data_IF_055748531328
#
_entry.id   IF_055748531328
#
_cell.length_a   1.000
_cell.length_b   1.000
_cell.length_c   1.000
_cell.angle_alpha   90.00
_cell.angle_beta   90.00
_cell.angle_gamma   90.00
#
_symmetry.space_group_name_H-M   'P 1'
#
loop_
_entity.id
_entity.type
_entity.pdbx_description
1 polymer ?
#
# COMPACT_ATOMS: atom_id res chain seq x y z
N UNK A 1 0.85 -17.63 -39.04
CA UNK A 1 0.48 -18.88 -38.04
C UNK A 1 1.18 -18.46 -36.92
N UNK A 2 1.22 -17.55 -36.15
CA UNK A 2 1.97 -17.30 -34.89
C UNK A 2 1.14 -18.07 -33.58
N UNK A 3 1.45 -19.14 -33.06
CA UNK A 3 1.25 -19.92 -31.79
C UNK A 3 0.96 -18.56 -30.81
N UNK A 4 -0.48 -18.31 -30.39
CA UNK A 4 -0.45 -17.38 -28.65
C UNK A 4 0.34 -18.72 -28.07
N UNK A 5 0.99 -18.54 -27.48
CA UNK A 5 1.21 -19.77 -26.38
C UNK A 5 0.26 -19.15 -25.73
N UNK A 6 -0.43 -20.26 -24.89
CA UNK A 6 -1.64 -19.63 -23.80
C UNK A 6 -0.81 -20.07 -22.52
N UNK A 7 -0.37 -18.43 -21.92
CA UNK A 7 -0.36 -18.35 -20.92
C UNK A 7 -1.08 -19.68 -19.79
N UNK A 8 -0.87 -20.84 -19.30
CA UNK A 8 -1.88 -21.50 -17.98
C UNK A 8 -1.47 -20.47 -17.00
N UNK A 9 -2.34 -19.82 -16.97
CA UNK A 9 -2.77 -19.01 -15.03
C UNK A 9 -3.25 -20.07 -14.32
N UNK A 10 -2.63 -20.96 -14.09
CA UNK A 10 -2.61 -21.79 -12.79
C UNK A 10 -3.01 -21.47 -11.65
N UNK A 11 -3.05 -20.44 -11.51
CA UNK A 11 -3.58 -19.59 -10.30
C UNK A 11 -4.80 -19.11 -10.05
N UNK A 12 -5.47 -18.41 -8.97
CA UNK A 12 -6.50 -17.78 -8.49
C UNK A 12 -7.21 -16.92 -9.77
N UNK A 13 -8.16 -16.86 -10.29
CA UNK A 13 -8.64 -15.49 -11.21
C UNK A 13 -8.54 -14.47 -10.27
N UNK A 14 -8.59 -13.15 -10.71
CA UNK A 14 -8.57 -11.60 -10.46
C UNK A 14 -10.03 -11.84 -9.59
N UNK A 15 -10.99 -11.93 -9.55
CA UNK A 15 -12.28 -12.29 -8.87
C UNK A 15 -12.11 -13.22 -7.61
N UNK A 16 -11.71 -14.02 -7.19
CA UNK A 16 -11.04 -15.24 -6.73
C UNK A 16 -9.43 -14.81 -5.78
N UNK A 17 -9.04 -14.23 -6.43
CA UNK A 17 -8.34 -13.63 -5.49
C UNK A 17 -8.59 -12.26 -4.58
N UNK A 18 -9.46 -11.62 -5.05
CA UNK A 18 -10.11 -10.46 -4.60
C UNK A 18 -11.12 -10.86 -3.14
N UNK A 19 -11.47 -12.01 -3.31
CA UNK A 19 -12.69 -12.90 -2.66
C UNK A 19 -11.84 -13.32 -1.57
N UNK A 20 -10.87 -14.08 -1.90
CA UNK A 20 -9.60 -14.32 -0.81
C UNK A 20 -9.33 -13.94 0.01
N UNK A 21 -8.38 -12.73 -0.36
CA UNK A 21 -8.24 -11.43 0.06
C UNK A 21 -9.36 -10.86 1.32
N UNK A 22 -10.40 -10.29 0.87
CA UNK A 22 -11.22 -9.76 1.31
C UNK A 22 -11.94 -10.98 2.58
N UNK A 23 -11.93 -12.09 2.11
CA UNK A 23 -12.61 -12.68 3.25
C UNK A 23 -11.40 -13.12 4.42
N UNK A 24 -10.06 -13.08 4.09
CA UNK A 24 -8.99 -13.47 5.07
C UNK A 24 -9.26 -11.95 6.01
N UNK A 25 -9.49 -10.84 5.25
CA UNK A 25 -9.09 -9.75 6.17
C UNK A 25 -10.23 -9.42 7.15
N UNK A 26 -11.10 -9.86 6.76
CA UNK A 26 -12.67 -9.99 7.21
C UNK A 26 -12.28 -10.80 8.96
N UNK A 27 -11.67 -12.01 8.58
CA UNK A 27 -11.39 -12.94 9.96
C UNK A 27 -10.50 -12.12 10.67
N UNK A 28 -9.61 -11.57 10.11
CA UNK A 28 -8.41 -10.39 10.89
C UNK A 28 -9.28 -9.46 11.47
N UNK A 29 -9.75 -8.69 11.10
CA UNK A 29 -10.90 -7.34 11.81
C UNK A 29 -11.69 -8.30 12.91
N UNK A 30 -12.24 -9.73 12.37
CA UNK A 30 -12.90 -9.85 13.69
C UNK A 30 -12.43 -10.45 14.84
N UNK A 31 -10.97 -10.34 14.76
CA UNK A 31 -10.36 -10.56 16.10
C UNK A 31 -10.06 -12.87 15.73
N UNK A 32 -10.55 -13.16 14.41
CA UNK A 32 -10.58 -14.50 14.40
C UNK A 32 -8.66 -14.64 14.15
N UNK A 33 -8.42 -15.15 15.18
CA UNK A 33 -6.92 -15.68 15.09
C UNK A 33 -6.97 -17.38 14.58
N UNK A 34 -6.72 -17.60 13.30
CA UNK A 34 -6.49 -19.30 12.48
C UNK A 34 -5.85 -20.04 13.37
N UNK A 35 -5.16 -20.06 14.31
CA UNK A 35 -4.86 -20.85 15.64
C UNK A 35 -5.48 -20.36 17.19
N UNK A 36 -6.32 -21.45 16.84
CA UNK A 36 -7.34 -21.38 18.30
C UNK A 36 -6.73 -21.49 19.89
N UNK A 37 -6.63 -19.82 20.28
CA UNK A 37 -6.21 -19.85 21.54
C UNK A 37 -6.51 -18.55 21.90
N UNK A 38 -7.64 -18.69 23.18
CA UNK A 38 -8.87 -17.55 23.66
C UNK A 38 -7.92 -16.64 23.88
N UNK A 39 -6.68 -15.81 23.70
CA UNK A 39 -5.77 -15.28 24.04
C UNK A 39 -5.56 -13.98 22.42
N UNK A 40 -6.39 -13.53 22.02
CA UNK A 40 -5.99 -12.37 21.30
C UNK A 40 -4.50 -11.50 21.83
N UNK A 41 -3.40 -12.19 20.67
CA UNK A 41 -2.60 -11.59 21.04
C UNK A 41 -2.64 -10.27 20.02
N UNK A 42 -2.36 -9.17 21.37
CA UNK A 42 -2.25 -7.98 20.98
C UNK A 42 -1.12 -7.82 20.05
N UNK A 43 -0.83 -7.05 18.76
CA UNK A 43 0.16 -7.26 18.04
C UNK A 43 1.52 -6.67 19.24
N UNK A 44 2.76 -8.25 18.87
CA UNK A 44 3.87 -7.47 20.11
C UNK A 44 4.33 -6.17 19.19
N UNK A 45 4.61 -5.37 20.46
CA UNK A 45 5.63 -4.04 20.51
C UNK A 45 6.83 -4.14 19.34
N UNK A 46 7.71 -5.67 19.54
CA UNK A 46 8.96 -6.19 19.16
C UNK A 46 8.48 -6.63 17.73
N UNK A 47 7.15 -6.94 17.22
CA UNK A 47 6.77 -7.04 15.45
C UNK A 47 7.03 -5.82 14.96
N UNK A 48 6.25 -4.88 15.45
CA UNK A 48 6.24 -3.53 14.67
C UNK A 48 7.49 -2.75 14.52
N UNK A 49 8.68 -2.70 15.77
CA UNK A 49 9.75 -2.14 15.69
C UNK A 49 10.30 -3.36 14.60
N UNK A 50 10.38 -4.02 14.29
CA UNK A 50 10.77 -5.08 13.24
C UNK A 50 10.48 -4.24 11.50
N UNK A 51 9.49 -3.72 11.83
CA UNK A 51 8.65 -3.60 10.48
C UNK A 51 9.10 -1.76 10.66
N UNK A 52 9.27 -1.30 11.46
CA UNK A 52 10.69 0.09 11.36
C UNK A 52 9.60 1.23 11.99
N UNK A 53 8.76 0.22 13.19
CA UNK A 53 7.97 1.79 13.80
C UNK A 53 8.45 2.01 15.40
N UNK A 54 8.76 3.09 15.37
CA UNK A 54 9.17 3.83 16.81
C UNK A 54 8.44 3.62 17.84
N UNK A 55 9.03 3.75 19.25
CA UNK A 55 8.00 3.41 20.14
C UNK A 55 7.41 4.63 20.09
N UNK A 56 7.38 5.80 20.34
CA UNK A 56 6.53 6.79 20.18
C UNK A 56 5.44 6.92 19.22
N UNK A 57 5.81 6.28 17.54
CA UNK A 57 4.45 5.70 16.91
C UNK A 57 3.34 4.64 17.85
N UNK A 58 4.32 3.94 18.19
CA UNK A 58 2.91 2.65 18.70
C UNK A 58 2.36 3.35 20.25
N UNK A 59 3.33 4.32 20.98
CA UNK A 59 2.57 4.87 21.98
C UNK A 59 1.42 6.23 21.55
N UNK A 60 1.38 6.47 20.45
CA UNK A 60 0.89 7.63 19.60
C UNK A 60 -0.51 7.61 18.94
N UNK A 61 -0.94 6.07 18.76
CA UNK A 61 -1.85 5.18 18.20
C UNK A 61 -2.63 4.19 19.10
N UNK A 62 -4.15 4.81 20.19
CA UNK A 62 -4.53 3.73 20.93
C UNK A 62 -5.23 2.80 20.60
N UNK A 63 -6.27 1.93 20.99
CA UNK A 63 -6.89 1.06 20.42
C UNK A 63 -6.46 -0.16 19.70
N UNK A 64 -6.95 -0.48 18.94
CA UNK A 64 -6.98 -1.89 17.91
C UNK A 64 -6.15 -1.66 16.65
N UNK A 65 -5.57 -0.29 16.52
CA UNK A 65 -5.34 0.20 14.98
C UNK A 65 -4.59 -0.46 14.50
N UNK A 66 -3.16 -0.92 15.36
CA UNK A 66 -2.38 -1.50 14.98
C UNK A 66 -2.28 -3.20 15.27
N UNK A 67 -2.64 -3.80 13.69
CA UNK A 67 -2.90 -5.10 13.66
C UNK A 67 -1.74 -6.03 13.00
N UNK A 68 -0.34 -5.59 13.67
CA UNK A 68 0.88 -6.27 12.97
C UNK A 68 0.86 -6.76 11.36
N UNK A 69 -0.01 -5.91 10.52
CA UNK A 69 0.29 -6.36 9.34
C UNK A 69 0.99 -5.35 8.15
N UNK A 70 1.65 -5.68 7.75
CA UNK A 70 2.60 -5.19 7.12
C UNK A 70 4.19 -5.37 6.66
N UNK A 71 4.95 -4.85 5.61
CA UNK A 71 6.00 -5.64 5.91
C UNK A 71 6.79 -3.92 5.82
N UNK A 72 6.70 -2.90 6.40
CA UNK A 72 7.06 -1.69 6.39
C UNK A 72 6.52 -0.75 7.68
N UNK A 73 7.48 0.76 7.45
CA UNK A 73 6.79 2.19 8.02
C UNK A 73 6.71 2.80 6.64
N UNK A 74 5.74 2.68 6.11
CA UNK A 74 5.81 3.82 4.94
C UNK A 74 5.25 5.71 5.29
N UNK A 75 4.96 6.02 6.79
CA UNK A 75 5.19 7.27 6.96
C UNK A 75 6.42 7.86 7.12
N UNK A 76 7.40 6.69 7.47
CA UNK A 76 8.81 7.40 7.56
C UNK A 76 9.62 7.57 6.65
N UNK A 77 8.91 7.25 5.62
CA UNK A 77 9.92 7.06 3.93
C UNK A 77 8.90 8.44 3.43
N UNK A 78 7.99 8.95 3.37
CA UNK A 78 6.91 9.83 2.97
C UNK A 78 7.43 11.02 3.35
N UNK A 79 7.97 11.61 4.39
CA UNK A 79 8.23 12.79 4.24
C UNK A 79 6.86 13.71 4.55
N UNK A 80 6.19 13.83 5.37
CA UNK A 80 4.71 14.04 5.33
C UNK A 80 5.05 16.30 5.47
N UNK A 81 4.52 16.62 5.30
CA UNK A 81 4.33 17.92 5.68
C UNK A 81 3.28 18.19 5.98
N UNK A 82 3.07 19.34 6.77
CA UNK A 82 1.68 19.86 7.50
C UNK A 82 0.64 20.54 6.45
N UNK A 83 -0.29 20.03 6.67
CA UNK A 83 -1.58 20.64 5.57
C UNK A 83 -1.66 20.06 4.66
N UNK A 84 -0.51 18.99 4.31
CA UNK A 84 -1.06 17.74 2.62
C UNK A 84 -2.41 16.85 3.39
N UNK A 85 -3.39 16.59 2.40
CA UNK A 85 -3.62 15.62 1.89
C UNK A 85 -2.81 13.81 1.36
N UNK A 86 -3.12 13.25 2.37
CA UNK A 86 -2.45 11.98 2.85
C UNK A 86 -3.92 11.03 1.97
N UNK A 87 -3.50 9.60 1.26
CA UNK A 87 -4.07 8.66 0.79
C UNK A 87 -3.42 7.21 1.20
N UNK A 88 -3.77 6.76 2.33
CA UNK A 88 -3.47 5.28 2.28
C UNK A 88 -4.09 4.08 1.45
N UNK A 89 -3.43 3.39 1.00
CA UNK A 89 -3.98 2.31 0.23
C UNK A 89 -4.03 0.77 0.77
N UNK A 90 -5.33 0.31 0.74
CA UNK A 90 -5.70 -0.79 2.31
C UNK A 90 -5.02 -0.20 3.78
N UNK A 91 -6.02 0.45 3.97
CA UNK A 91 -5.78 1.39 5.12
C UNK A 91 -6.15 0.59 6.64
N UNK A 92 -6.17 -0.76 6.70
CA UNK A 92 -6.74 -1.94 7.29
C UNK A 92 -7.73 -1.24 8.46
N UNK A 93 -6.95 -1.46 9.89
CA UNK A 93 -7.79 -0.86 11.05
C UNK A 93 -7.29 0.86 11.10
N UNK A 94 -6.37 1.34 10.31
CA UNK A 94 -6.52 2.68 10.38
C UNK A 94 -4.43 3.15 10.71
N UNK A 95 -3.80 2.09 11.04
CA UNK A 95 -2.72 2.66 11.99
C UNK A 95 -1.71 3.80 11.03
N UNK A 96 -1.84 3.59 9.91
CA UNK A 96 -0.84 4.46 9.44
C UNK A 96 -1.63 5.82 9.30
N UNK A 97 -2.88 5.70 8.82
CA UNK A 97 -3.32 6.82 9.21
C UNK A 97 -3.32 7.76 10.10
N UNK A 98 -3.56 7.13 11.31
CA UNK A 98 -3.69 8.29 12.52
C UNK A 98 -2.05 8.98 12.52
N UNK A 99 -1.28 7.61 12.25
CA UNK A 99 0.40 8.61 12.21
C UNK A 99 0.74 9.72 11.17
N UNK A 100 0.26 9.42 10.10
CA UNK A 100 0.11 10.49 9.04
C UNK A 100 -0.68 11.56 9.70
N UNK A 101 -1.91 11.83 10.09
CA UNK A 101 -3.19 12.31 10.40
C UNK A 101 -2.15 13.78 11.66
N UNK A 102 -1.26 12.13 12.29
CA UNK A 102 -0.70 13.71 13.32
C UNK A 102 0.73 14.51 12.39
N UNK A 103 1.34 14.34 11.81
CA UNK A 103 2.05 15.26 11.03
C UNK A 103 1.12 15.83 10.29
N UNK A 104 0.51 15.75 9.08
CA UNK A 104 -0.06 16.84 8.41
C UNK A 104 -0.79 17.73 9.53
N UNK A 105 -0.67 17.24 10.14
CA UNK A 105 -2.00 18.70 11.31
C UNK A 105 -3.01 18.56 11.35
N UNK A 106 -3.88 19.42 12.17
CA UNK A 106 -5.24 20.29 12.20
C UNK A 106 -5.22 20.31 10.38
N UNK A 107 -4.78 20.83 9.96
CA UNK A 107 -5.27 21.86 8.73
C UNK A 107 -4.74 20.34 7.31
N UNK A 108 -4.34 19.82 7.73
CA UNK A 108 -4.18 18.29 6.52
C UNK A 108 -5.96 17.56 6.61
N UNK A 109 -5.47 16.61 6.13
CA UNK A 109 -6.03 15.27 5.40
C UNK A 109 -5.70 14.22 5.45
N UNK A 110 -6.77 13.33 6.05
CA UNK A 110 -6.03 11.68 5.91
C UNK A 110 -7.25 10.89 4.99
N UNK A 111 -7.31 10.51 3.89
CA UNK A 111 -8.07 9.09 3.53
C UNK A 111 -7.79 7.52 3.56
N UNK A 112 -8.58 6.93 4.43
CA UNK A 112 -7.72 5.30 4.59
C UNK A 112 -8.83 4.96 2.91
N UNK A 113 -8.66 4.01 2.33
CA UNK A 113 -9.33 3.10 1.35
C UNK A 113 -8.78 1.86 1.42
N UNK A 114 -9.96 0.73 1.86
CA UNK A 114 -9.75 -0.34 2.59
C UNK A 114 -11.12 -0.99 1.72
N UNK A 115 -10.73 -2.11 1.15
CA UNK A 115 -11.93 -3.40 0.03
C UNK A 115 -12.79 -4.17 1.42
N UNK A 116 -12.54 -4.03 2.18
CA UNK A 116 -13.27 -4.93 3.67
C UNK A 116 -13.55 -4.24 3.78
N UNK A 117 -15.28 -4.45 4.27
CA UNK A 117 -16.29 -3.51 5.07
C UNK A 117 -15.83 -3.55 6.69
N UNK A 118 -15.63 -4.94 7.25
CA UNK A 118 -15.04 -4.87 8.47
C UNK A 118 -13.89 -4.08 9.04
N UNK A 119 -12.80 -3.95 7.78
CA UNK A 119 -11.74 -3.23 8.25
C UNK A 119 -11.91 -1.59 8.88
N UNK A 120 -13.13 -1.11 7.61
CA UNK A 120 -13.70 0.72 7.57
C UNK A 120 -14.28 0.54 8.57
N UNK A 121 -15.08 -0.40 9.16
CA UNK A 121 -15.48 -0.17 10.44
C UNK A 121 -14.85 -0.21 11.49
N UNK A 122 -14.04 -0.93 11.55
CA UNK A 122 -12.71 -1.24 12.71
C UNK A 122 -12.11 -0.04 13.04
N UNK A 123 -11.75 0.77 11.42
CA UNK A 123 -10.80 2.06 11.64
C UNK A 123 -11.67 3.39 12.05
N UNK A 124 -12.83 3.40 11.78
CA UNK A 124 -13.53 4.17 12.31
C UNK A 124 -13.96 4.52 13.53
N UNK A 125 -14.37 3.19 14.08
CA UNK A 125 -13.98 3.43 15.78
C UNK A 125 -12.57 3.55 16.04
N UNK A 126 -11.47 3.11 15.50
CA UNK A 126 -10.27 3.76 16.01
C UNK A 126 -10.05 5.13 15.81
N UNK A 127 -10.93 5.50 15.21
CA UNK A 127 -10.36 7.06 14.23
C UNK A 127 -11.61 7.60 15.74
N UNK A 128 -12.78 7.71 16.53
CA UNK A 128 -13.40 7.87 17.14
C UNK A 128 -12.57 7.56 18.43
N UNK A 129 -11.73 6.54 19.00
CA UNK A 129 -11.09 6.26 19.94
C UNK A 129 -9.90 7.39 19.85
N UNK A 130 -8.96 7.83 19.07
CA UNK A 130 -7.90 8.19 19.01
C UNK A 130 -8.38 9.87 18.47
N UNK A 131 -9.78 10.50 18.57
CA UNK A 131 -10.14 11.78 18.68
C UNK A 131 -9.68 12.54 16.73
N UNK A 132 -9.37 11.37 15.98
CA UNK A 132 -8.66 11.98 15.12
C UNK A 132 -9.74 12.10 14.09
N UNK A 133 -10.10 13.88 13.67
CA UNK A 133 -11.07 14.57 12.86
C UNK A 133 -10.70 14.88 11.86
N UNK A 134 -9.56 14.55 11.34
CA UNK A 134 -8.93 14.76 10.15
C UNK A 134 -8.63 13.51 9.47
N UNK A 135 -9.40 12.55 9.79
CA UNK A 135 -9.13 11.18 9.31
C UNK A 135 -10.36 11.18 8.75
N UNK A 136 -10.64 10.08 7.56
CA UNK A 136 -11.69 9.78 7.17
C UNK A 136 -11.38 8.34 6.21
N UNK A 137 -12.68 7.39 6.82
CA UNK A 137 -12.34 6.01 5.77
C UNK A 137 -13.63 5.60 4.77
N UNK A 138 -13.18 5.15 4.14
CA UNK A 138 -13.86 4.79 2.09
C UNK A 138 -13.57 3.59 1.90
N UNK A 139 -15.07 2.91 2.09
CA UNK A 139 -14.52 1.48 1.21
C UNK A 139 -14.82 1.38 0.00
N UNK A 140 -13.64 0.80 -0.89
CA UNK A 140 -13.65 1.04 -1.93
C UNK A 140 -12.26 0.18 -2.51
N UNK A 141 -11.77 -0.29 -3.29
CA UNK A 141 -10.40 -1.32 -4.13
C UNK A 141 -9.69 -0.24 -4.60
N UNK A 142 -8.37 -0.62 -4.17
CA UNK A 142 -7.82 0.70 -4.63
C UNK A 142 -7.45 0.35 -6.13
N UNK A 143 -7.45 -0.49 -7.21
CA UNK A 143 -8.02 -0.22 -8.85
C UNK A 143 -9.20 0.67 -9.29
N UNK A 144 -9.69 1.31 -8.30
CA UNK A 144 -11.23 1.91 -8.63
C UNK A 144 -11.08 2.93 -7.18
N UNK A 145 -10.26 4.25 -7.05
CA UNK A 145 -10.40 4.72 -5.70
C UNK A 145 -11.26 5.53 -5.98
N UNK A 146 -12.49 5.50 -4.69
CA UNK A 146 -13.12 6.36 -4.59
C UNK A 146 -12.84 8.04 -4.10
N UNK A 147 -11.62 8.52 -5.07
CA UNK A 147 -10.75 9.85 -4.42
C UNK A 147 -11.48 10.31 -5.77
N UNK A 148 -11.24 11.59 -5.89
CA UNK A 148 -11.19 12.82 -6.84
C UNK A 148 -10.16 12.75 -7.65
N UNK A 149 -10.22 12.92 -8.96
CA UNK A 149 -8.39 13.36 -9.23
C UNK A 149 -8.34 14.53 -9.01
N UNK A 150 -6.95 14.41 -9.19
CA UNK A 150 -5.49 15.47 -8.64
C UNK A 150 -6.03 16.33 -6.87
N UNK A 151 -6.66 15.32 -6.15
CA UNK A 151 -6.83 15.93 -4.81
C UNK A 151 -5.98 15.24 -3.50
N UNK A 152 -4.77 14.35 -3.98
CA UNK A 152 -4.08 13.99 -2.96
C UNK A 152 -2.39 14.28 -3.14
N UNK A 153 -2.13 14.78 -2.02
CA UNK A 153 -0.70 14.89 -2.27
C UNK A 153 0.61 13.88 -2.36
N UNK A 154 0.18 12.94 -1.24
CA UNK A 154 0.66 11.99 -1.14
C UNK A 154 0.02 10.82 -0.83
N UNK A 155 0.72 9.51 -1.33
CA UNK A 155 0.01 8.15 -1.23
C UNK A 155 0.98 7.10 -0.42
N UNK A 156 0.34 6.96 0.62
CA UNK A 156 0.83 5.95 1.59
C UNK A 156 0.48 4.53 0.96
N UNK A 157 1.17 3.21 1.33
CA UNK A 157 0.68 1.98 1.06
C UNK A 157 1.55 0.88 1.59
N UNK A 158 0.95 -0.02 2.66
CA UNK A 158 1.90 -0.95 3.71
C UNK A 158 1.53 -2.22 3.07
N UNK A 159 2.23 -3.10 2.02
CA UNK A 159 1.77 -4.72 1.17
C UNK A 159 0.50 -4.59 1.11
N UNK A 160 0.37 -3.86 0.33
CA UNK A 160 -1.54 -4.21 -0.11
C UNK A 160 -1.20 -3.99 -1.77
N UNK A 161 -0.06 -3.26 -2.48
CA UNK A 161 -0.44 -3.55 -4.21
C UNK A 161 -0.20 -4.72 -4.05
N UNK A 162 0.76 -5.84 -4.01
CA UNK A 162 1.17 -7.01 -4.17
C UNK A 162 -0.34 -7.96 -4.62
N UNK A 163 -1.07 -7.64 -3.43
CA UNK A 163 -2.51 -8.18 -3.39
C UNK A 163 -3.60 -7.87 -4.40
N UNK A 164 -3.24 -7.20 -5.06
CA UNK A 164 -4.13 -6.67 -6.81
C UNK A 164 -4.04 -7.02 -7.68
N UNK A 165 -4.75 -8.20 -7.98
CA UNK A 165 -4.74 -8.50 -9.53
C UNK A 165 -4.26 -7.67 -10.70
N UNK A 166 -4.55 -6.90 -10.62
CA UNK A 166 -3.97 -5.57 -11.49
C UNK A 166 -3.03 -4.22 -11.17
N UNK A 167 -2.33 -4.42 -10.63
CA UNK A 167 -1.14 -3.35 -10.14
C UNK A 167 -1.08 -2.18 -10.95
N UNK A 168 -1.24 -2.67 -12.35
CA UNK A 168 -0.85 -1.59 -13.50
C UNK A 168 -2.11 -0.54 -13.26
N UNK A 169 -3.12 -1.19 -12.88
CA UNK A 169 -4.36 -0.47 -13.06
C UNK A 169 -4.16 0.61 -11.47
N UNK A 170 -3.63 -0.14 -10.38
CA UNK A 170 -3.47 0.39 -9.16
C UNK A 170 -2.40 1.75 -9.59
N UNK A 171 -1.79 1.82 -10.00
CA UNK A 171 -0.54 3.10 -10.11
C UNK A 171 -1.31 3.82 -11.49
N UNK A 172 -1.93 3.68 -12.56
CA UNK A 172 -2.74 4.34 -13.11
C UNK A 172 -3.74 5.29 -12.17
N UNK A 173 -4.77 4.55 -11.05
CA UNK A 173 -5.53 5.32 -10.01
C UNK A 173 -4.93 6.54 -9.61
N UNK A 174 -3.45 5.88 -8.44
CA UNK A 174 -2.94 6.44 -8.08
C UNK A 174 -2.36 7.55 -8.39
N UNK A 175 -1.66 7.54 -9.91
CA UNK A 175 -1.76 8.53 -10.47
C UNK A 175 -2.64 10.33 -10.61
N UNK A 176 -4.05 8.86 -10.97
CA UNK A 176 -4.99 9.79 -11.64
C UNK A 176 -5.53 10.68 -10.36
N UNK A 177 -5.45 10.41 -8.65
CA UNK A 177 -5.58 11.07 -7.69
C UNK A 177 -4.51 12.08 -7.24
N UNK A 178 -3.19 11.54 -7.28
CA UNK A 178 -1.90 12.58 -7.04
C UNK A 178 -2.28 13.77 -7.80
N UNK A 179 -1.96 14.85 -7.28
CA UNK A 179 -1.88 16.23 -7.63
C UNK A 179 -0.47 16.50 -8.18
N UNK A 180 -0.53 16.61 -9.72
CA UNK A 180 1.00 17.29 -10.14
C UNK A 180 1.75 17.70 -8.82
N UNK A 181 3.22 17.35 -8.77
CA UNK A 181 3.87 17.33 -7.90
C UNK A 181 3.91 16.36 -6.45
N UNK A 182 2.69 15.88 -6.60
CA UNK A 182 2.54 14.61 -5.63
C UNK A 182 3.08 13.20 -5.69
N UNK A 183 3.34 12.60 -4.73
CA UNK A 183 4.45 12.04 -4.48
C UNK A 183 3.40 9.96 -3.78
N UNK A 184 4.26 8.88 -4.35
CA UNK A 184 3.68 7.89 -3.36
C UNK A 184 5.24 7.43 -2.38
N UNK A 185 4.57 6.58 -1.52
CA UNK A 185 5.17 6.26 -0.46
C UNK A 185 5.21 5.28 -0.24
N UNK A 186 5.38 3.61 -0.66
CA UNK A 186 5.24 2.62 -0.27
C UNK A 186 6.06 0.81 0.19
N UNK A 187 5.52 0.57 1.32
CA UNK A 187 6.51 -0.33 1.76
C UNK A 187 5.55 -1.65 1.34
N UNK A 188 6.43 -2.87 0.44
CA UNK A 188 5.79 -3.67 0.42
C UNK A 188 7.23 -4.60 -0.40
N UNK A 189 6.87 -6.16 -0.40
CA UNK A 189 7.94 -7.29 -0.83
C UNK A 189 7.72 -7.38 -2.68
N UNK A 190 9.20 -6.98 -3.10
CA UNK A 190 9.84 -7.49 -4.12
C UNK A 190 10.24 -8.67 -4.31
N UNK A 191 10.33 -9.57 -5.38
CA UNK A 191 10.55 -11.08 -5.82
C UNK A 191 12.24 -10.73 -5.91
N UNK A 192 13.64 -11.30 -5.41
CA UNK A 192 14.37 -11.65 -5.53
C UNK A 192 14.81 -12.40 -6.51
N UNK A 193 13.78 -13.80 -6.77
CA UNK A 193 14.33 -14.51 -7.46
C UNK A 193 12.65 -15.10 -7.66
N UNK A 194 12.57 -16.87 -8.71
CA UNK A 194 11.16 -16.60 -9.18
C UNK A 194 10.88 -17.80 -8.14
N UNK A 195 9.38 -17.76 -7.83
CA UNK A 195 9.08 -17.91 -7.13
C UNK A 195 8.36 -19.70 -7.60
N UNK A 196 8.60 -20.47 -6.99
CA UNK A 196 8.43 -21.95 -7.22
C UNK A 196 6.52 -21.90 -7.21
N UNK A 197 6.15 -22.97 -8.44
CA UNK A 197 5.07 -23.05 -8.67
C UNK A 197 3.92 -23.53 -7.50
N UNK A 198 4.17 -24.32 -6.90
CA UNK A 198 3.41 -24.45 -5.35
C UNK A 198 3.40 -23.59 -4.55
N UNK A 199 4.12 -22.32 -3.97
CA UNK A 199 4.21 -21.22 -3.66
C UNK A 199 3.16 -20.58 -4.48
N UNK A 200 3.40 -19.99 -6.20
CA UNK A 200 2.22 -19.09 -6.27
C UNK A 200 1.21 -19.50 -6.66
N UNK A 201 0.90 -21.12 -6.64
CA UNK A 201 -0.32 -21.33 -6.40
C UNK A 201 -0.88 -21.47 -5.24
N UNK A 202 -0.56 -21.59 -4.22
CA UNK A 202 -1.31 -21.35 -2.69
C UNK A 202 -1.96 -20.02 -2.67
N UNK A 203 -3.17 -20.21 -2.32
CA UNK A 203 -3.82 -19.20 -1.86
C UNK A 203 -3.54 -18.81 -0.64
N UNK A 204 -2.77 -18.97 0.48
CA UNK A 204 -2.23 -18.60 1.45
C UNK A 204 -0.60 -17.78 1.11
N UNK A 205 0.18 -18.16 0.17
CA UNK A 205 1.06 -17.19 -0.25
C UNK A 205 0.28 -15.74 -0.90
N UNK A 206 -0.98 -15.83 -1.80
CA UNK A 206 -1.49 -14.69 -2.01
C UNK A 206 -2.27 -13.93 -1.27
N UNK A 207 -2.40 -14.25 -0.27
CA UNK A 207 -3.06 -13.50 0.84
C UNK A 207 -2.14 -12.64 1.85
N UNK A 208 -0.89 -13.77 1.99
CA UNK A 208 0.56 -12.95 2.87
C UNK A 208 1.12 -12.10 1.39
N UNK A 209 0.88 -11.51 0.52
CA UNK A 209 1.58 -10.98 -0.32
C UNK A 209 2.84 -11.71 -1.31
N UNK A 210 3.13 -12.44 -0.72
CA UNK A 210 4.08 -13.52 -1.12
C UNK A 210 4.02 -13.62 -2.94
N UNK A 211 2.56 -14.18 -3.36
CA UNK A 211 2.67 -14.78 -4.94
C UNK A 211 2.22 -13.71 -5.43
N UNK A 212 1.76 -12.46 -5.05
CA UNK A 212 1.99 -11.25 -5.86
C UNK A 212 2.90 -10.53 -5.95
N UNK A 213 4.00 -11.14 -5.31
CA UNK A 213 5.16 -10.06 -5.58
C UNK A 213 5.42 -9.61 -7.05
N UNK A 214 6.41 -9.00 -7.06
CA UNK A 214 6.61 -8.48 -8.46
C UNK A 214 7.86 -7.75 -8.52
N UNK A 215 9.21 -8.42 -9.82
CA UNK A 215 10.00 -7.32 -9.61
C UNK A 215 10.36 -6.20 -9.94
N UNK A 216 11.61 -5.95 -8.77
CA UNK A 216 11.86 -4.82 -9.23
C UNK A 216 11.62 -4.14 -10.51
N UNK A 217 12.25 -4.73 -11.69
CA UNK A 217 11.97 -4.21 -13.25
C UNK A 217 10.81 -4.20 -13.60
N UNK A 218 10.05 -4.86 -13.04
CA UNK A 218 8.12 -4.95 -13.66
C UNK A 218 7.41 -3.86 -12.94
N UNK A 219 8.01 -3.42 -11.58
CA UNK A 219 7.22 -2.22 -10.70
C UNK A 219 8.36 -1.31 -11.61
N UNK A 220 9.62 -0.84 -11.85
CA UNK A 220 9.61 -0.13 -12.55
C UNK A 220 9.18 0.66 -13.79
N UNK A 221 8.50 -0.29 -14.76
CA UNK A 221 8.30 -0.21 -15.70
C UNK A 221 6.47 -0.01 -15.58
N UNK A 222 5.79 -0.50 -14.31
CA UNK A 222 4.68 -0.34 -14.14
C UNK A 222 4.12 0.98 -13.97
N UNK A 223 5.41 1.74 -13.07
CA UNK A 223 4.96 2.59 -12.63
C UNK A 223 5.78 4.30 -13.76
N UNK A 224 6.57 3.73 -14.70
CA UNK A 224 6.96 4.45 -15.56
C UNK A 224 5.54 4.93 -16.65
N UNK A 225 4.80 3.25 -16.84
CA UNK A 225 4.18 3.40 -17.91
C UNK A 225 2.57 4.24 -16.82
N UNK A 226 2.57 3.93 -16.55
CA UNK A 226 1.38 4.90 -15.37
C UNK A 226 1.61 6.68 -15.73
N UNK A 227 2.90 6.66 -15.34
CA UNK A 227 3.13 8.25 -15.63
C UNK A 227 4.47 8.89 -14.58
N UNK A 228 5.10 7.97 -13.53
CA UNK A 228 5.89 8.55 -12.57
C UNK A 228 6.97 8.91 -13.20
N UNK A 229 7.68 9.58 -11.95
CA UNK A 229 9.29 9.75 -12.56
C UNK A 229 10.04 9.74 -11.14
N UNK A 230 10.87 10.02 -11.34
CA UNK A 230 12.29 9.64 -10.17
C UNK A 230 11.87 8.55 -9.28
N UNK A 231 11.24 7.43 -9.79
CA UNK A 231 10.94 6.12 -9.39
C UNK A 231 12.45 5.36 -8.21
N UNK A 232 12.10 5.40 -7.45
CA UNK A 232 13.23 4.42 -6.37
C UNK A 232 12.94 3.48 -6.36
N UNK A 233 13.41 2.04 -5.82
CA UNK A 233 12.85 0.85 -5.59
C UNK A 233 14.05 0.72 -4.61
N UNK A 234 13.92 0.15 -3.50
CA UNK A 234 15.06 0.48 -2.46
C UNK A 234 15.06 -1.16 -1.80
N UNK A 235 15.60 -2.09 -1.62
CA UNK A 235 15.14 -3.74 -0.63
C UNK A 235 15.74 -3.18 0.45
N UNK A 236 15.43 -3.62 1.71
CA UNK A 236 15.61 -3.71 2.81
C UNK A 236 16.54 -4.95 3.25
N UNK A 237 17.79 -4.88 3.50
CA UNK A 237 18.71 -5.65 3.48
C UNK A 237 18.57 -7.05 4.73
N UNK A 238 17.77 -6.28 6.08
CA UNK A 238 17.09 -6.66 7.03
C UNK A 238 15.63 -7.27 7.11
N UNK A 239 15.22 -7.39 6.17
CA UNK A 239 14.27 -7.72 6.10
C UNK A 239 13.75 -9.03 6.27
N UNK A 240 14.82 -10.03 6.19
CA UNK A 240 14.73 -11.75 6.02
C UNK A 240 14.48 -11.89 7.01
N UNK A 241 14.49 -11.47 8.39
CA UNK A 241 14.58 -11.92 9.70
C UNK A 241 12.58 -11.91 9.52
N UNK A 242 11.97 -11.13 9.40
CA UNK A 242 10.61 -11.40 9.40
C UNK A 242 9.75 -11.65 8.11
N UNK A 243 10.23 -11.81 6.98
CA UNK A 243 10.06 -12.40 5.89
C UNK A 243 9.42 -13.90 6.31
N UNK A 244 10.65 -14.20 6.41
CA UNK A 244 10.77 -16.07 7.24
C UNK A 244 9.83 -16.16 8.27
N UNK A 245 9.63 -15.55 9.14
CA UNK A 245 8.51 -16.07 9.90
C UNK A 245 6.97 -15.95 9.39
N UNK A 246 6.65 -15.41 7.97
CA UNK A 246 5.06 -15.68 7.56
C UNK A 246 5.23 -17.05 7.27
N UNK A 247 6.53 -17.87 6.84
CA UNK A 247 5.84 -19.26 6.71
C UNK A 247 7.21 -19.81 6.62
N UNK A 248 7.51 -20.24 7.79
CA UNK A 248 8.68 -20.81 8.15
C UNK A 248 8.78 -22.46 7.55
N UNK A 249 7.96 -22.62 7.05
CA UNK A 249 8.08 -24.13 6.56
C UNK A 249 8.18 -24.05 5.27
N UNK A 250 8.23 -22.93 4.35
CA UNK A 250 8.83 -22.64 2.89
C UNK A 250 9.58 -21.69 2.92
N UNK A 251 10.00 -20.93 4.14
CA UNK A 251 11.19 -19.95 4.10
C UNK A 251 10.92 -18.49 3.07
N UNK A 252 9.81 -17.53 2.71
CA UNK A 252 9.73 -16.69 1.76
C UNK A 252 10.68 -15.58 1.44
N UNK A 253 11.83 -15.75 2.61
CA UNK A 253 13.02 -14.63 2.56
C UNK A 253 13.84 -15.54 1.28
N UNK A 254 13.86 -16.63 0.75
CA UNK A 254 14.36 -17.13 -0.19
C UNK A 254 13.76 -16.18 -2.08
N UNK A 255 12.81 -16.03 -1.51
CA UNK A 255 12.55 -15.33 -2.72
C UNK A 255 11.47 -14.01 -2.88
N UNK A 256 11.82 -13.10 -1.90
CA UNK A 256 11.10 -12.02 -1.38
C UNK A 256 11.87 -11.67 -0.74
N UNK A 257 12.04 -10.17 -0.69
CA UNK A 257 12.26 -9.20 0.14
C UNK A 257 11.64 -7.45 0.41
N UNK A 258 11.72 -7.40 1.52
CA UNK A 258 10.91 -5.82 1.71
C UNK A 258 11.61 -4.77 1.03
N UNK A 259 10.57 -4.18 0.58
CA UNK A 259 11.39 -2.63 -0.15
C UNK A 259 10.57 -1.69 0.40
N UNK A 260 11.00 -0.07 0.06
CA UNK A 260 10.09 0.68 -0.26
C UNK A 260 10.64 1.27 -1.68
N UNK A 261 9.29 1.93 -1.93
CA UNK A 261 8.84 1.73 -3.18
C UNK A 261 8.40 3.40 -2.90
N UNK A 262 9.02 4.47 -4.01
CA UNK A 262 9.45 5.90 -4.01
C UNK A 262 8.60 6.16 -6.05
N UNK A 263 7.64 7.39 -6.01
CA UNK A 263 7.67 7.89 -6.89
C UNK A 263 7.18 9.28 -7.32
N UNK A 264 7.56 10.11 -8.05
CA UNK A 264 6.65 11.59 -7.87
C UNK A 264 5.66 11.66 -9.14
N UNK A 265 4.89 12.06 -8.81
CA UNK A 265 4.12 12.27 -10.63
C UNK A 265 4.39 14.19 -10.56
N UNK A 266 5.21 13.94 -11.85
CA UNK A 266 5.07 15.04 -12.57
C UNK A 266 4.88 15.89 -12.43
N UNK A 267 5.14 17.63 -12.37
CA UNK A 267 4.50 18.90 -12.28
C UNK A 267 3.78 18.98 -13.53
N UNK A 268 2.51 19.49 -13.47
CA UNK A 268 2.67 20.12 -14.63
C UNK A 268 3.29 21.47 -15.63
N UNK A 269 3.74 20.90 -16.52
CA UNK A 269 4.56 21.65 -17.57
C UNK A 269 3.69 23.33 -17.65
N UNK A 270 4.64 24.75 -17.25
CA UNK A 270 3.76 25.90 -17.18
C UNK A 270 3.46 26.05 -18.93
N UNK A 271 1.98 26.16 -18.87
CA UNK A 271 1.52 26.20 -20.66
C UNK A 271 2.50 27.69 -21.26
N UNK A 272 3.19 27.33 -21.65
CA UNK A 272 4.00 28.54 -22.93
C UNK A 272 3.08 29.59 -23.59
N UNK A 273 2.79 30.59 -22.74
CA UNK A 273 1.80 31.51 -23.54
C UNK A 273 2.52 31.71 -24.97
N UNK A 274 1.51 31.40 -25.76
CA UNK A 274 2.00 31.97 -27.34
C UNK A 274 2.12 33.37 -27.28
N UNK A 275 3.55 33.91 -26.87
CA UNK A 275 3.63 35.31 -27.42
C UNK A 275 2.88 35.51 -28.61
N UNK A 276 1.75 36.47 -28.62
CA UNK A 276 1.64 36.95 -30.26
C UNK A 276 2.73 37.77 -30.27
N UNK A 277 3.19 38.13 -31.60
CA UNK A 277 4.07 38.96 -31.90
C UNK A 277 2.94 39.63 -32.05
N UNK A 278 2.32 41.18 -31.90
CA UNK A 278 1.92 41.99 -32.87
C UNK A 278 2.83 42.47 -33.44
N UNK A 279 3.46 42.22 -34.57
CA UNK A 279 4.21 43.04 -35.63
C UNK A 279 3.48 44.50 -36.14
N UNK A 280 4.17 45.51 -35.51
CA UNK A 280 2.84 46.54 -35.87
C UNK A 280 4.31 47.14 -36.85
N UNK A 281 3.70 47.31 -38.02
CA UNK A 281 4.38 47.65 -39.23
C UNK A 281 3.79 49.35 -39.59
N UNK A 282 4.40 49.57 -39.15
CA UNK A 282 4.49 51.62 -39.49
C UNK A 282 5.28 51.87 -40.81
#
# INVERSE_FOLDING_TARGET
MTDAASDADDGLDASERRTAVRDRYADVAAGSSCCGDDSTPGVSADESRKLGYSDEDLDAVDGDANMGLGCGNPTAIAGLDEGETVLDLGSGGGFDCFLAAREVGPTGRVVGVDMTPEMVETARENAETNDARNVEFRLGEIEHLPVADASVDVILSNCVVNLSPDKPQVFREAHRVLRPGGRLAISDVVLTDDLPEEVRADPASVTDCVAGAASIPALDGMLADAGFADVSIEPKDDSDEFVREWDPERDPSDYVIAATIEAEKPPTEPTRESATNDGHAG
#
